data_IF_756914211150
#
_entry.id   IF_756914211150
#
_cell.length_a   1.000
_cell.length_b   1.000
_cell.length_c   1.000
_cell.angle_alpha   90.00
_cell.angle_beta   90.00
_cell.angle_gamma   90.00
#
_symmetry.space_group_name_H-M   'P 1'
#
loop_
_entity.id
_entity.type
_entity.pdbx_description
1 polymer ?
#
# COMPACT_ATOMS: atom_id res chain seq x y z
N UNK A 1 10.70 37.83 -14.81
CA UNK A 1 11.14 36.02 -15.83
C UNK A 1 9.78 35.66 -15.20
N UNK A 2 9.15 35.33 -16.82
CA UNK A 2 7.93 35.04 -16.30
C UNK A 2 8.42 33.43 -16.65
N UNK A 3 7.82 32.31 -15.66
CA UNK A 3 7.70 31.19 -15.33
C UNK A 3 6.39 30.33 -16.71
N UNK A 4 7.32 29.38 -17.47
CA UNK A 4 6.33 29.12 -18.22
C UNK A 4 5.16 28.43 -17.99
N UNK A 5 3.63 28.90 -18.27
CA UNK A 5 2.30 28.34 -18.09
C UNK A 5 2.86 26.84 -18.49
N UNK A 6 2.24 25.69 -18.07
CA UNK A 6 2.17 24.01 -18.18
C UNK A 6 0.78 24.16 -19.47
N UNK A 7 1.93 23.38 -20.54
CA UNK A 7 0.76 23.50 -21.99
C UNK A 7 -0.18 22.24 -21.70
N UNK A 8 -1.23 23.03 -21.00
CA UNK A 8 -2.30 21.60 -21.31
C UNK A 8 -2.61 21.15 -22.50
N UNK A 9 -2.63 19.99 -22.58
CA UNK A 9 -2.18 18.64 -23.84
C UNK A 9 -3.58 18.18 -24.09
N UNK A 10 -4.06 18.81 -25.26
CA UNK A 10 -5.64 18.57 -25.55
C UNK A 10 -5.85 17.04 -25.78
N UNK A 11 -5.14 16.26 -25.11
CA UNK A 11 -6.22 15.15 -24.56
C UNK A 11 -6.24 15.36 -22.76
N UNK A 12 -7.62 14.87 -22.46
CA UNK A 12 -7.85 14.89 -20.67
C UNK A 12 -7.76 14.15 -19.93
N UNK A 13 -6.27 13.34 -20.48
CA UNK A 13 -5.38 12.58 -19.70
C UNK A 13 -4.43 13.87 -18.72
N UNK A 14 -4.63 13.84 -17.68
CA UNK A 14 -3.30 14.85 -16.98
C UNK A 14 -2.41 13.39 -16.11
N UNK A 15 -1.02 13.70 -16.34
CA UNK A 15 -0.39 12.93 -15.48
C UNK A 15 0.41 13.61 -14.73
N UNK A 16 0.95 12.42 -13.76
CA UNK A 16 1.35 13.09 -12.32
C UNK A 16 2.99 13.34 -13.26
N UNK A 17 3.52 14.39 -11.89
CA UNK A 17 5.02 14.52 -12.70
C UNK A 17 5.82 14.48 -11.71
N UNK A 18 6.77 13.79 -11.47
CA UNK A 18 7.87 14.24 -10.28
C UNK A 18 8.54 15.37 -10.61
N UNK A 19 9.05 16.60 -9.57
CA UNK A 19 10.00 17.42 -10.15
C UNK A 19 11.02 17.02 -8.85
N UNK A 20 11.37 16.14 -7.90
CA UNK A 20 12.23 15.95 -7.02
C UNK A 20 13.87 16.01 -7.73
N UNK A 21 14.72 16.37 -7.09
CA UNK A 21 15.89 15.92 -7.38
C UNK A 21 16.41 14.49 -6.72
N UNK A 22 17.10 14.10 -7.51
CA UNK A 22 17.94 12.72 -6.02
C UNK A 22 18.93 12.95 -5.62
N UNK A 23 19.73 14.18 -5.66
CA UNK A 23 20.52 14.84 -4.54
C UNK A 23 20.06 15.60 -3.38
N UNK A 24 18.99 15.94 -3.75
CA UNK A 24 17.87 16.98 -2.49
C UNK A 24 17.95 15.16 -1.38
N UNK A 25 16.97 14.40 -1.67
CA UNK A 25 16.78 12.95 -1.22
C UNK A 25 17.89 12.43 -0.78
N UNK A 26 18.86 12.23 -1.64
CA UNK A 26 20.00 11.64 -0.94
C UNK A 26 20.95 12.42 0.22
N UNK A 27 20.41 13.92 0.11
CA UNK A 27 20.97 14.41 1.94
C UNK A 27 19.95 14.10 2.33
N UNK A 28 19.00 14.12 2.52
CA UNK A 28 17.80 13.80 3.05
C UNK A 28 18.00 12.25 4.15
N UNK A 29 18.34 11.25 3.03
CA UNK A 29 18.62 10.32 3.29
C UNK A 29 19.63 10.08 4.37
N UNK A 30 21.06 10.76 3.94
CA UNK A 30 22.31 10.60 4.77
C UNK A 30 22.03 11.29 6.49
N UNK A 31 21.62 12.05 6.19
CA UNK A 31 21.31 12.97 7.68
C UNK A 31 20.08 11.96 8.59
N UNK A 32 19.36 11.60 7.56
CA UNK A 32 18.07 10.57 8.61
C UNK A 32 18.88 9.47 9.02
N UNK A 33 20.18 8.61 7.85
CA UNK A 33 20.94 7.70 8.51
C UNK A 33 21.69 7.72 9.93
N UNK A 34 22.96 8.95 9.30
CA UNK A 34 22.92 9.30 10.48
C UNK A 34 22.27 9.91 11.98
N UNK A 35 21.07 10.28 11.91
CA UNK A 35 20.14 10.00 13.24
C UNK A 35 19.84 8.79 13.64
N UNK A 36 19.61 8.07 12.66
CA UNK A 36 19.11 6.53 13.48
C UNK A 36 20.02 5.86 13.73
N UNK A 37 21.42 5.91 13.60
CA UNK A 37 22.13 5.56 14.19
C UNK A 37 23.08 5.83 15.69
N UNK A 38 22.75 7.39 16.03
CA UNK A 38 22.63 8.28 16.66
C UNK A 38 21.66 7.76 17.43
N UNK A 39 20.31 7.82 17.31
CA UNK A 39 19.32 7.04 18.28
C UNK A 39 18.79 5.90 18.64
N UNK A 40 20.01 4.74 18.13
CA UNK A 40 19.90 3.10 18.01
C UNK A 40 18.82 3.20 17.22
N UNK A 41 18.05 3.25 16.06
CA UNK A 41 17.24 2.84 15.57
C UNK A 41 15.44 3.86 15.99
N UNK A 42 15.36 4.36 16.85
CA UNK A 42 14.52 5.51 17.44
C UNK A 42 14.15 6.23 15.93
N UNK A 43 14.96 7.24 15.53
CA UNK A 43 15.00 8.40 14.59
C UNK A 43 14.12 7.58 13.30
N UNK A 44 14.19 6.36 13.12
CA UNK A 44 13.83 5.86 11.34
C UNK A 44 12.30 6.35 11.24
N UNK A 45 11.52 6.27 12.60
CA UNK A 45 10.07 7.14 12.51
C UNK A 45 9.55 8.50 11.95
N UNK A 46 10.87 9.14 12.47
CA UNK A 46 10.68 10.52 11.77
C UNK A 46 11.31 11.05 10.49
N UNK A 47 12.26 10.01 10.18
CA UNK A 47 13.10 9.89 8.54
C UNK A 47 12.29 9.78 7.61
N UNK A 48 10.93 8.53 8.12
CA UNK A 48 10.24 8.21 6.86
C UNK A 48 8.96 9.27 6.86
N UNK A 49 8.46 9.76 7.96
CA UNK A 49 7.76 11.04 7.73
C UNK A 49 8.27 12.00 7.10
N UNK A 50 9.63 12.40 7.47
CA UNK A 50 10.75 13.32 6.51
C UNK A 50 10.69 12.98 4.87
N UNK A 51 10.72 11.92 4.77
CA UNK A 51 11.15 11.59 2.94
C UNK A 51 10.12 11.71 2.86
N UNK A 52 8.75 10.69 3.36
CA UNK A 52 7.12 11.01 2.72
C UNK A 52 7.38 12.61 2.25
N UNK A 53 7.31 13.49 3.53
CA UNK A 53 6.87 14.73 3.06
C UNK A 53 7.36 15.70 2.20
N UNK A 54 8.46 14.94 1.58
CA UNK A 54 8.92 15.19 0.40
C UNK A 54 8.84 15.21 -0.44
N UNK A 55 9.22 13.37 -1.08
CA UNK A 55 8.34 13.20 -2.26
C UNK A 55 6.77 13.89 -2.29
N UNK A 56 5.80 14.13 -1.42
CA UNK A 56 4.50 14.17 -1.77
C UNK A 56 4.46 15.81 -2.25
N UNK A 57 5.52 16.64 -1.30
CA UNK A 57 5.85 18.02 -2.02
C UNK A 57 6.32 18.26 -3.11
N UNK A 58 7.30 17.22 -3.76
CA UNK A 58 7.64 16.78 -5.35
C UNK A 58 7.17 15.95 -5.91
N UNK A 59 5.89 15.47 -5.56
CA UNK A 59 4.55 15.21 -6.93
C UNK A 59 4.05 15.98 -6.96
N UNK A 60 3.54 16.41 -8.55
CA UNK A 60 2.97 17.08 -8.88
C UNK A 60 1.77 16.55 -9.47
N UNK A 61 0.45 16.73 -9.27
CA UNK A 61 -0.26 16.53 -10.76
C UNK A 61 -1.46 17.73 -10.68
N UNK A 62 -2.00 17.49 -12.36
CA UNK A 62 -2.65 18.67 -12.46
C UNK A 62 -2.18 19.99 -12.35
N UNK A 63 -1.20 20.02 -12.07
CA UNK A 63 -0.45 21.81 -11.71
C UNK A 63 0.03 22.00 -10.36
N UNK A 64 -0.50 20.99 -9.31
CA UNK A 64 -0.37 21.10 -7.69
C UNK A 64 0.19 19.81 -7.18
N UNK A 65 0.34 20.21 -6.34
CA UNK A 65 2.07 19.32 -5.43
C UNK A 65 0.88 18.90 -4.38
N UNK A 66 1.11 17.02 -4.03
CA UNK A 66 0.75 17.06 -2.80
C UNK A 66 1.07 17.31 -1.86
N UNK A 67 0.32 17.73 -0.54
CA UNK A 67 0.81 18.04 0.84
C UNK A 67 0.56 16.74 1.91
N UNK A 68 1.79 16.09 2.61
CA UNK A 68 1.61 15.01 3.43
C UNK A 68 1.92 15.85 5.07
N UNK A 69 0.65 15.21 5.51
CA UNK A 69 0.81 15.90 6.97
C UNK A 69 1.18 15.01 8.37
N UNK A 70 1.67 13.70 7.95
CA UNK A 70 1.84 12.52 9.25
C UNK A 70 3.07 13.27 9.92
N UNK A 71 3.18 12.91 10.81
CA UNK A 71 4.17 13.00 11.99
C UNK A 71 5.12 11.68 12.47
N UNK A 72 6.66 11.77 12.85
CA UNK A 72 7.21 10.84 13.15
C UNK A 72 6.50 10.13 14.54
N UNK A 73 6.28 11.09 15.49
CA UNK A 73 5.26 10.70 16.71
C UNK A 73 4.21 9.31 15.95
N UNK A 74 3.19 9.75 15.34
CA UNK A 74 2.28 9.11 14.98
C UNK A 74 2.43 7.94 14.39
N UNK A 75 3.66 7.61 13.61
CA UNK A 75 4.37 6.27 13.28
C UNK A 75 4.67 5.51 14.09
N UNK A 76 5.28 6.29 15.31
CA UNK A 76 6.30 5.45 16.95
C UNK A 76 4.79 5.14 17.52
N UNK A 77 3.81 5.53 17.54
CA UNK A 77 2.83 4.73 18.55
C UNK A 77 1.88 4.02 17.78
N UNK A 78 2.31 4.06 16.44
CA UNK A 78 1.68 3.38 15.69
C UNK A 78 2.37 2.08 15.93
N UNK A 79 3.80 2.06 15.53
CA UNK A 79 4.45 0.56 15.82
C UNK A 79 4.66 0.28 17.03
N UNK A 80 4.45 1.10 18.10
CA UNK A 80 4.11 0.32 19.22
C UNK A 80 3.09 -0.04 19.66
N UNK A 81 2.17 0.19 19.12
CA UNK A 81 0.44 -0.79 18.91
C UNK A 81 1.00 -2.10 18.39
N UNK A 82 1.55 -1.84 17.44
CA UNK A 82 2.00 -3.34 16.47
C UNK A 82 2.50 -4.02 17.09
N UNK A 83 3.98 -3.55 17.78
CA UNK A 83 4.75 -4.21 19.05
C UNK A 83 3.74 -4.94 19.43
N UNK A 84 3.25 -4.16 20.57
CA UNK A 84 2.13 -4.91 21.73
C UNK A 84 1.22 -5.93 21.39
N UNK A 85 0.73 -5.85 19.84
CA UNK A 85 -0.16 -7.30 19.15
C UNK A 85 0.55 -8.27 19.39
N UNK A 86 1.46 -7.96 18.67
CA UNK A 86 2.61 -9.34 18.38
C UNK A 86 3.39 -9.65 19.42
N UNK A 87 3.53 -9.34 20.21
CA UNK A 87 3.96 -9.75 21.91
C UNK A 87 3.06 -11.01 22.43
N UNK A 88 1.57 -9.92 22.08
CA UNK A 88 0.40 -10.64 23.30
C UNK A 88 -0.04 -11.91 21.91
N UNK A 89 0.25 -11.37 20.82
CA UNK A 89 -0.51 -13.17 20.06
C UNK A 89 1.15 -14.18 19.95
N UNK A 90 2.63 -13.43 20.35
CA UNK A 90 3.21 -14.39 20.56
C UNK A 90 3.27 -15.18 22.31
N UNK A 91 2.94 -14.61 22.88
CA UNK A 91 2.77 -14.79 24.38
C UNK A 91 1.20 -15.73 24.43
N UNK A 92 0.48 -15.58 23.52
CA UNK A 92 -0.98 -16.52 23.51
C UNK A 92 -0.41 -17.54 22.74
N UNK A 93 -0.02 -17.64 21.68
CA UNK A 93 0.71 -18.55 20.76
C UNK A 93 1.45 -19.41 21.71
N UNK A 94 2.69 -19.44 22.51
CA UNK A 94 3.46 -20.00 23.00
C UNK A 94 2.81 -20.32 24.44
N UNK A 95 1.82 -20.28 25.09
CA UNK A 95 0.72 -20.70 25.82
C UNK A 95 0.04 -21.48 25.30
N UNK A 96 -0.53 -21.80 24.69
CA UNK A 96 -1.62 -22.83 23.50
C UNK A 96 -0.23 -23.57 23.21
N UNK A 97 0.97 -23.83 23.12
CA UNK A 97 2.05 -24.89 22.76
C UNK A 97 1.98 -25.30 23.43
N UNK A 98 1.67 -25.47 24.75
CA UNK A 98 1.91 -26.50 25.67
C UNK A 98 0.78 -27.36 25.78
N UNK A 99 -0.32 -27.12 25.29
CA UNK A 99 -1.07 -27.74 25.45
C UNK A 99 -2.00 -28.54 24.02
N UNK A 100 -1.41 -27.66 22.97
CA UNK A 100 -2.05 -28.50 21.66
C UNK A 100 -0.69 -29.34 21.08
N UNK A 101 -0.91 -29.94 20.06
CA UNK A 101 -0.10 -30.78 18.88
C UNK A 101 0.61 -29.51 17.88
N UNK A 102 1.81 -29.80 17.60
CA UNK A 102 2.21 -29.29 16.70
C UNK A 102 1.54 -28.52 15.42
N UNK A 103 1.06 -29.39 14.92
CA UNK A 103 0.12 -29.29 13.72
C UNK A 103 -0.85 -27.96 14.27
N UNK A 104 -1.71 -28.07 14.97
CA UNK A 104 -2.39 -26.91 15.66
C UNK A 104 -1.56 -25.80 15.85
N UNK A 105 -0.56 -25.77 16.49
CA UNK A 105 -0.15 -24.55 16.76
C UNK A 105 0.33 -24.01 15.39
N UNK A 106 0.73 -24.52 14.32
CA UNK A 106 1.04 -23.97 12.84
C UNK A 106 0.07 -23.50 12.31
N UNK A 107 -1.48 -24.63 12.60
CA UNK A 107 -2.16 -23.89 12.24
C UNK A 107 -2.64 -21.98 12.81
N UNK A 108 -2.72 -21.99 13.97
CA UNK A 108 -3.29 -20.82 14.88
C UNK A 108 -2.52 -19.73 14.07
N UNK A 109 -1.14 -19.81 13.33
CA UNK A 109 -0.47 -18.87 13.68
C UNK A 109 -0.77 -18.59 12.15
N UNK A 110 -0.81 -19.39 10.68
CA UNK A 110 -1.25 -18.87 9.69
C UNK A 110 -2.96 -18.27 10.35
N UNK A 111 -3.79 -18.70 10.92
CA UNK A 111 -5.06 -17.87 11.07
C UNK A 111 -4.95 -16.73 11.46
N UNK A 112 -3.81 -16.13 12.86
CA UNK A 112 -3.54 -15.17 13.27
C UNK A 112 -2.81 -14.40 12.49
N UNK A 113 -2.04 -14.47 11.59
CA UNK A 113 -1.55 -13.77 9.78
C UNK A 113 -2.28 -13.31 9.10
N UNK A 114 -3.58 -14.18 9.42
CA UNK A 114 -4.91 -13.92 7.99
C UNK A 114 -5.58 -12.85 8.46
N UNK A 115 -5.35 -13.29 10.14
CA UNK A 115 -6.17 -11.99 10.94
C UNK A 115 -5.85 -10.67 11.03
N UNK A 116 -4.58 -10.49 11.25
CA UNK A 116 -3.36 -9.17 11.75
C UNK A 116 -3.04 -8.52 10.44
N UNK A 117 -3.16 -9.19 8.79
CA UNK A 117 -2.95 -8.67 7.85
C UNK A 117 -4.18 -7.43 7.58
N UNK A 118 -5.67 -7.75 7.23
CA UNK A 118 -6.11 -6.97 6.97
C UNK A 118 -6.25 -6.22 7.50
N UNK A 119 -6.47 -6.35 9.11
CA UNK A 119 -6.00 -5.47 10.03
C UNK A 119 -5.02 -4.33 10.19
N UNK A 120 -4.10 -4.23 9.61
CA UNK A 120 -2.78 -3.79 9.05
C UNK A 120 -2.80 -2.64 7.88
N UNK A 121 -3.35 -3.75 6.92
CA UNK A 121 -3.62 -2.93 5.98
C UNK A 121 -4.58 -2.19 5.59
N UNK A 122 -6.00 -1.99 6.56
CA UNK A 122 -6.75 -1.39 6.75
C UNK A 122 -6.33 0.14 7.31
N UNK A 123 -5.96 -0.18 8.70
CA UNK A 123 -5.14 0.83 9.56
C UNK A 123 -4.16 1.88 8.51
N UNK A 124 -3.20 1.18 8.10
CA UNK A 124 -2.11 1.91 7.32
C UNK A 124 -2.86 2.69 5.94
N UNK A 125 -3.71 2.17 5.31
CA UNK A 125 -4.50 3.11 4.27
C UNK A 125 -4.93 3.91 4.85
N UNK A 126 -5.93 3.97 5.79
CA UNK A 126 -6.76 4.98 6.47
C UNK A 126 -6.00 6.17 6.62
N UNK A 127 -4.42 6.04 7.76
CA UNK A 127 -4.11 6.87 7.92
C UNK A 127 -3.28 7.39 6.61
N UNK A 128 -2.54 6.58 5.60
CA UNK A 128 -2.17 7.20 4.94
C UNK A 128 -3.46 8.56 3.74
N UNK A 129 -4.45 7.88 3.83
CA UNK A 129 -5.43 9.21 3.32
C UNK A 129 -5.59 10.04 3.96
N UNK A 130 -5.59 9.93 5.41
CA UNK A 130 -6.24 10.96 5.96
C UNK A 130 -5.02 12.21 6.54
N UNK A 131 -3.80 12.01 6.37
CA UNK A 131 -2.68 12.74 6.06
C UNK A 131 -2.09 13.08 4.68
N UNK A 132 -3.04 12.92 3.61
CA UNK A 132 -2.36 13.01 2.16
C UNK A 132 -3.20 14.46 2.30
N UNK A 133 -3.07 15.24 1.52
CA UNK A 133 -3.65 16.53 0.80
C UNK A 133 -3.59 17.01 -0.87
N UNK A 134 -4.24 17.55 -1.15
CA UNK A 134 -3.82 18.01 -2.50
C UNK A 134 -4.85 19.02 -2.50
N UNK A 135 -4.72 20.62 -3.06
CA UNK A 135 -5.23 21.51 -3.56
C UNK A 135 -6.19 21.81 -1.74
N UNK A 136 -5.55 21.97 -1.24
CA UNK A 136 -5.95 21.75 -0.13
C UNK A 136 -7.17 20.80 0.68
N UNK A 137 -7.73 19.95 -0.10
CA UNK A 137 -8.38 19.02 0.22
C UNK A 137 -7.87 17.63 0.51
N UNK A 138 -8.76 17.49 1.53
CA UNK A 138 -7.63 16.14 2.44
C UNK A 138 -8.50 14.80 1.30
N UNK A 139 -7.32 13.54 1.58
CA UNK A 139 -8.13 11.77 0.81
C UNK A 139 -8.94 11.92 2.24
N UNK A 140 -10.00 11.16 2.02
CA UNK A 140 -10.55 10.35 3.15
C UNK A 140 -10.54 8.64 2.45
N UNK A 141 -10.57 7.89 3.60
CA UNK A 141 -10.85 6.44 3.14
C UNK A 141 -11.96 6.07 4.64
N UNK A 142 -13.32 5.59 3.46
CA UNK A 142 -14.32 5.25 3.70
C UNK A 142 -15.11 4.00 4.49
N UNK A 143 -13.99 2.77 3.79
CA UNK A 143 -14.15 1.82 4.07
C UNK A 143 -14.92 0.78 5.14
N UNK A 144 -15.65 -0.24 5.29
CA UNK A 144 -15.76 -1.17 6.22
C UNK A 144 -15.01 -1.82 6.89
N UNK A 145 -14.60 -1.70 8.08
CA UNK A 145 -13.35 -2.77 8.46
C UNK A 145 -13.61 -4.57 8.23
N UNK A 146 -15.19 -4.71 8.58
CA UNK A 146 -15.81 -6.02 7.81
C UNK A 146 -15.86 -6.42 6.73
N UNK A 147 -15.93 -5.08 5.58
CA UNK A 147 -16.45 -5.41 4.06
C UNK A 147 -14.47 -6.02 4.18
N UNK A 148 -14.04 -5.14 4.30
CA UNK A 148 -12.37 -5.73 4.25
C UNK A 148 -11.88 -7.14 4.25
N UNK A 149 -12.32 -7.00 5.61
CA UNK A 149 -12.42 -8.90 6.41
C UNK A 149 -12.70 -10.06 5.48
N UNK A 150 -14.68 -9.42 5.13
CA UNK A 150 -14.80 -10.69 4.60
C UNK A 150 -14.44 -11.00 2.77
N UNK A 151 -13.68 -9.35 2.18
CA UNK A 151 -13.03 -9.79 0.93
C UNK A 151 -11.79 -10.31 1.13
N UNK A 152 -10.99 -10.10 1.97
CA UNK A 152 -9.72 -10.56 2.57
C UNK A 152 -9.18 -12.09 2.72
N UNK A 153 -10.57 -12.89 3.49
CA UNK A 153 -10.60 -14.03 4.05
C UNK A 153 -11.10 -14.62 3.17
N UNK A 154 -12.63 -14.40 2.28
CA UNK A 154 -12.50 -15.17 1.34
C UNK A 154 -11.96 -15.03 -0.05
N UNK A 155 -10.99 -14.04 -0.21
CA UNK A 155 -9.87 -14.28 -1.40
C UNK A 155 -8.70 -15.19 -1.02
N UNK A 156 -8.00 -15.04 0.39
CA UNK A 156 -7.71 -16.14 0.96
C UNK A 156 -7.43 -17.64 0.96
N UNK A 157 -8.99 -17.80 1.24
CA UNK A 157 -9.67 -19.09 1.00
C UNK A 157 -9.48 -19.45 -0.19
N UNK A 158 -10.56 -18.42 -0.95
CA UNK A 158 -10.59 -19.58 -2.76
C UNK A 158 -9.20 -19.07 -3.72
N UNK A 159 -7.91 -18.51 -3.26
CA UNK A 159 -6.38 -18.41 -3.51
C UNK A 159 -6.27 -19.60 -3.01
N UNK A 160 -6.22 -20.33 -1.96
CA UNK A 160 -5.97 -22.03 -1.40
C UNK A 160 -6.58 -22.96 -2.20
N UNK A 161 -7.88 -22.63 -2.31
CA UNK A 161 -8.62 -23.95 -2.60
C UNK A 161 -8.16 -23.60 -4.16
N UNK A 162 -7.70 -23.29 -5.18
CA UNK A 162 -8.02 -22.80 -6.15
C UNK A 162 -6.27 -23.06 -6.74
N UNK A 163 -5.55 -23.36 -5.06
CA UNK A 163 -3.99 -23.24 -6.00
C UNK A 163 -2.74 -22.28 -6.11
N UNK A 164 -3.51 -21.03 -6.00
CA UNK A 164 -3.36 -19.63 -6.14
C UNK A 164 -3.91 -19.35 -7.41
N UNK A 165 -4.31 -19.94 -8.04
CA UNK A 165 -5.14 -19.13 -9.91
C UNK A 165 -6.04 -18.43 -9.51
N UNK A 166 -6.70 -17.94 -8.01
CA UNK A 166 -6.98 -16.99 -8.01
C UNK A 166 -7.05 -15.55 -7.58
N UNK A 167 -5.40 -15.89 -7.18
CA UNK A 167 -4.44 -14.33 -7.00
C UNK A 167 -4.88 -13.11 -7.47
N UNK A 168 -4.95 -13.20 -8.81
CA UNK A 168 -5.33 -12.22 -9.81
C UNK A 168 -6.63 -11.19 -9.72
N UNK A 169 -7.83 -12.29 -9.11
CA UNK A 169 -9.36 -12.09 -9.14
C UNK A 169 -9.54 -11.23 -7.86
N UNK A 170 -8.79 -11.91 -6.73
CA UNK A 170 -8.21 -11.59 -5.75
C UNK A 170 -7.87 -10.00 -5.15
N UNK A 171 -6.91 -9.89 -6.28
CA UNK A 171 -5.90 -8.49 -6.36
C UNK A 171 -6.98 -7.72 -6.72
N UNK A 172 -7.65 -7.85 -8.23
CA UNK A 172 -8.34 -6.82 -8.25
C UNK A 172 -9.51 -6.22 -7.73
N UNK A 173 -10.52 -7.68 -6.51
CA UNK A 173 -11.47 -7.30 -5.86
C UNK A 173 -10.71 -6.30 -4.68
N UNK A 174 -9.51 -6.91 -4.24
CA UNK A 174 -9.54 -5.58 -3.04
C UNK A 174 -8.56 -4.23 -3.30
N UNK A 175 -7.78 -4.44 -4.63
CA UNK A 175 -7.49 -2.73 -5.53
C UNK A 175 -9.25 -2.21 -5.15
N UNK A 176 -10.48 -2.81 -6.12
CA UNK A 176 -11.45 -2.07 -6.25
C UNK A 176 -12.27 -1.57 -4.73
N UNK A 177 -11.75 -2.58 -3.52
CA UNK A 177 -12.47 -1.92 -2.71
C UNK A 177 -11.73 -0.67 -2.40
N UNK A 178 -10.50 -1.12 -2.34
CA UNK A 178 -9.17 -0.09 -1.86
C UNK A 178 -9.82 1.96 -2.61
N UNK A 179 -10.27 1.45 -3.99
CA UNK A 179 -9.94 2.63 -4.90
C UNK A 179 -11.67 2.95 -4.84
N UNK A 180 -12.46 2.13 -4.26
CA UNK A 180 -13.51 2.81 -4.50
C UNK A 180 -14.11 3.41 -3.14
N UNK A 181 -13.66 3.11 -1.89
CA UNK A 181 -13.61 3.94 -0.37
C UNK A 181 -12.82 4.64 -0.26
N UNK A 182 -11.67 5.13 -1.32
CA UNK A 182 -10.76 6.27 -1.14
C UNK A 182 -12.01 7.48 -2.13
N UNK A 183 -12.01 8.84 -0.88
CA UNK A 183 -12.49 10.00 -1.80
C UNK A 183 -11.72 11.05 -1.68
N UNK A 184 -11.61 12.03 -2.17
CA UNK A 184 -11.37 13.50 -2.72
C UNK A 184 -12.23 14.10 -2.13
N UNK A 185 -12.34 14.91 -1.51
CA UNK A 185 -13.56 15.49 -0.54
C UNK A 185 -14.86 14.68 -0.83
N UNK A 186 -15.38 15.10 -1.61
CA UNK A 186 -16.90 14.49 -1.66
C UNK A 186 -17.20 13.57 -2.98
N UNK A 187 -15.59 13.35 -3.69
CA UNK A 187 -16.06 12.29 -4.73
C UNK A 187 -15.12 11.44 -4.62
N UNK A 188 -15.52 9.60 -5.06
CA UNK A 188 -15.22 9.28 -4.71
C UNK A 188 -14.02 8.89 -5.84
N UNK A 189 -12.87 7.89 -5.33
CA UNK A 189 -12.42 7.44 -6.67
C UNK A 189 -12.88 6.01 -7.38
N UNK A 190 -12.95 5.59 -8.74
CA UNK A 190 -13.38 4.60 -9.28
C UNK A 190 -11.98 3.69 -9.87
N UNK A 191 -12.70 2.30 -9.67
CA UNK A 191 -11.67 1.40 -10.76
C UNK A 191 -12.12 0.37 -11.37
N UNK A 192 -11.97 0.38 -12.39
CA UNK A 192 -12.81 -0.74 -13.37
C UNK A 192 -11.98 -1.61 -13.92
N UNK A 193 -10.89 -2.51 -12.84
CA UNK A 193 -10.47 -3.81 -13.31
C UNK A 193 -10.99 -4.86 -13.44
N UNK A 194 -10.44 -5.69 -14.06
CA UNK A 194 -10.82 -7.04 -14.38
C UNK A 194 -10.29 -8.52 -14.24
N UNK A 195 -10.22 -9.00 -13.04
CA UNK A 195 -9.14 -10.67 -13.10
C UNK A 195 -8.85 -11.08 -14.15
N UNK A 196 -9.95 -11.42 -15.00
CA UNK A 196 -9.83 -12.21 -16.41
C UNK A 196 -8.42 -11.62 -17.00
N UNK A 197 -8.11 -10.22 -16.92
CA UNK A 197 -7.53 -9.42 -18.10
C UNK A 197 -5.75 -9.53 -17.17
N UNK A 198 -5.56 -9.90 -16.23
CA UNK A 198 -4.24 -10.58 -15.52
C UNK A 198 -3.95 -12.12 -15.00
N UNK A 199 -4.83 -12.46 -15.09
CA UNK A 199 -4.66 -14.40 -14.97
C UNK A 199 -3.66 -15.18 -16.18
N UNK A 200 -3.78 -14.74 -17.89
CA UNK A 200 -3.21 -15.24 -18.65
C UNK A 200 -1.13 -14.91 -17.81
N UNK A 201 -0.99 -13.44 -17.91
CA UNK A 201 0.14 -13.51 -17.56
C UNK A 201 0.36 -14.15 -15.86
N UNK A 202 -0.45 -13.89 -14.87
CA UNK A 202 -0.25 -14.52 -13.50
C UNK A 202 0.61 -15.89 -13.87
N UNK A 203 -0.35 -16.79 -14.89
CA UNK A 203 0.12 -17.86 -15.18
C UNK A 203 1.04 -17.92 -16.51
N UNK A 204 1.56 -17.44 -16.62
CA UNK A 204 3.11 -17.20 -17.64
C UNK A 204 4.39 -16.76 -16.29
N UNK A 205 4.03 -16.20 -15.71
CA UNK A 205 4.60 -15.64 -13.88
C UNK A 205 4.57 -16.72 -13.65
N UNK A 206 3.60 -17.64 -13.18
CA UNK A 206 4.51 -19.15 -12.70
C UNK A 206 4.73 -20.06 -13.34
N UNK A 207 4.33 -20.30 -14.79
CA UNK A 207 5.56 -20.79 -15.41
C UNK A 207 6.61 -20.93 -15.75
N UNK A 208 6.72 -19.40 -15.48
CA UNK A 208 8.82 -18.76 -15.78
C UNK A 208 9.61 -19.07 -14.16
N UNK A 209 8.53 -18.97 -12.96
CA UNK A 209 9.13 -18.94 -11.88
C UNK A 209 10.59 -19.56 -11.61
N UNK A 210 9.93 -20.94 -12.38
CA UNK A 210 11.33 -22.00 -12.13
C UNK A 210 12.15 -21.23 -12.84
N UNK A 211 12.23 -21.69 -14.15
CA UNK A 211 13.16 -21.04 -15.34
C UNK A 211 13.81 -19.96 -15.01
N UNK A 212 13.15 -19.04 -14.63
CA UNK A 212 13.65 -17.59 -14.59
C UNK A 212 14.19 -16.99 -12.69
N UNK A 213 14.22 -18.16 -11.84
CA UNK A 213 14.35 -17.67 -10.61
C UNK A 213 13.45 -16.72 -10.11
N UNK A 214 12.34 -16.56 -10.34
CA UNK A 214 11.61 -15.36 -9.55
C UNK A 214 11.92 -13.97 -10.90
N UNK A 215 13.08 -14.15 -11.66
CA UNK A 215 13.13 -13.09 -12.16
C UNK A 215 11.57 -12.45 -13.29
N UNK A 216 10.92 -12.85 -13.53
CA UNK A 216 9.82 -12.60 -14.02
C UNK A 216 8.61 -12.42 -13.16
N UNK A 217 8.65 -12.13 -11.98
CA UNK A 217 7.94 -11.44 -11.33
C UNK A 217 8.02 -10.08 -11.05
N UNK A 218 9.01 -9.41 -11.42
CA UNK A 218 9.12 -8.27 -11.27
C UNK A 218 8.40 -7.46 -12.67
N UNK A 219 8.60 -8.44 -13.88
CA UNK A 219 8.16 -7.71 -15.15
C UNK A 219 6.37 -8.11 -14.85
N UNK A 220 6.17 -8.84 -14.14
CA UNK A 220 4.51 -9.30 -13.72
C UNK A 220 4.18 -7.75 -12.74
N UNK A 221 4.87 -7.69 -11.93
CA UNK A 221 4.69 -6.54 -10.90
C UNK A 221 4.35 -5.22 -11.50
N UNK A 222 5.34 -5.04 -12.70
CA UNK A 222 5.39 -3.74 -13.38
C UNK A 222 4.18 -3.55 -14.16
N UNK A 223 3.77 -5.06 -14.97
CA UNK A 223 3.01 -5.02 -15.84
C UNK A 223 1.50 -4.46 -15.06
N UNK A 224 1.23 -5.38 -13.74
CA UNK A 224 -0.18 -5.01 -12.56
C UNK A 224 -0.11 -3.95 -11.88
N UNK A 225 0.73 -2.98 -12.01
CA UNK A 225 0.89 -1.59 -11.83
C UNK A 225 0.14 -0.37 -12.41
N UNK A 226 1.48 -0.89 -13.59
CA UNK A 226 0.47 -0.33 -14.96
C UNK A 226 -1.07 -0.61 -15.48
N UNK A 227 -1.40 -1.60 -15.23
CA UNK A 227 -3.00 -2.09 -15.45
C UNK A 227 -3.60 -1.54 -14.56
N UNK A 228 -3.14 -1.24 -12.91
CA UNK A 228 -4.25 -0.98 -12.12
C UNK A 228 -4.45 0.84 -12.14
N UNK A 229 -2.77 1.22 -12.38
CA UNK A 229 -3.14 3.11 -13.06
C UNK A 229 -4.09 3.13 -14.14
N UNK A 230 -3.79 2.48 -15.25
CA UNK A 230 -4.69 2.41 -16.48
C UNK A 230 -6.52 2.81 -16.19
N UNK A 231 -6.98 1.32 -14.86
CA UNK A 231 -7.85 1.31 -14.74
C UNK A 231 -8.79 1.90 -13.38
N UNK A 232 -7.81 3.16 -12.74
CA UNK A 232 -7.86 4.14 -11.99
C UNK A 232 -8.39 5.10 -12.23
N UNK A 233 -9.38 5.39 -11.78
CA UNK A 233 -10.33 6.19 -12.52
C UNK A 233 -10.51 7.43 -11.65
N UNK A 234 -10.33 9.17 -11.53
CA UNK A 234 -10.97 10.03 -10.84
C UNK A 234 -12.36 10.65 -11.03
N UNK A 235 -13.17 10.34 -10.51
CA UNK A 235 -14.58 11.38 -11.32
C UNK A 235 -14.58 12.60 -11.57
N UNK A 236 -13.52 13.47 -11.74
CA UNK A 236 -13.27 14.67 -12.84
C UNK A 236 -12.42 14.48 -13.69
N UNK A 237 -12.64 13.34 -14.76
CA UNK A 237 -12.36 13.92 -15.72
C UNK A 237 -13.09 12.33 -16.70
#
# INVERSE_FOLDING_TARGET
MSTPKPSVSPSGVQYASFRGSGGTLFGISIVNLLLIVVTLGIYSFWGKAKVRRYLYSQTEFSGDRFAYHGTGKELFIGALKAFGLIIVFYAVFFAITRFVSLGVAIAFIYVGIAAVIPLALYGSMRYAMSRTSWRGIRFSFRGALGECYKQFLGGVLLTVITLGVYAPFFHVKMRTYWMNNTYFGNTPFGYAGRGKDLVWHFLLAVLLTIPTLYLYWLWYAARQARYDWTRTRFAAA
#
